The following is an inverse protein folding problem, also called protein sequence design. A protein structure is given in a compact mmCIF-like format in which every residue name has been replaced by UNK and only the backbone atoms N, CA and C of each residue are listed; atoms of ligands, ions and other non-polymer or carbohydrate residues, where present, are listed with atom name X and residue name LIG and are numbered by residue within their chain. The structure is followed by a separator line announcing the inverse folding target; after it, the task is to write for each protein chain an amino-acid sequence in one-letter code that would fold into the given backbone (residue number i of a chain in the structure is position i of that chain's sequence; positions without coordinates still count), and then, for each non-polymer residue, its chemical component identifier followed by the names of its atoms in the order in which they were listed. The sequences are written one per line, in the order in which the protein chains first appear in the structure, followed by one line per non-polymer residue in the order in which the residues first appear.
data_IF_076653001158
#
_entry.id   IF_076653001158
#
_cell.length_a   1.000
_cell.length_b   1.000
_cell.length_c   1.000
_cell.angle_alpha   90.00
_cell.angle_beta   90.00
_cell.angle_gamma   90.00
#
_symmetry.space_group_name_H-M   'P 1'
#
loop_
_entity.id
_entity.type
_entity.pdbx_description
1 polymer ?
#
# COMPACT_ATOMS: atom_id res chain seq x y z
N UNK A 1 -4.39 -17.61 -11.82
CA UNK A 1 -4.58 -16.34 -12.99
C UNK A 1 -4.89 -15.19 -12.11
N UNK A 2 -4.50 -14.35 -11.73
CA UNK A 2 -4.32 -12.94 -11.62
C UNK A 2 -5.61 -12.34 -12.17
N UNK A 3 -6.70 -12.29 -11.59
CA UNK A 3 -7.49 -11.61 -12.32
C UNK A 3 -7.37 -10.04 -12.65
N UNK A 4 -7.57 -9.75 -14.15
CA UNK A 4 -7.13 -8.19 -14.39
C UNK A 4 -7.61 -7.21 -13.62
N UNK A 5 -8.39 -7.31 -12.56
CA UNK A 5 -9.05 -6.15 -11.39
C UNK A 5 -8.18 -5.93 -10.25
N UNK A 6 -7.50 -7.37 -9.94
CA UNK A 6 -6.39 -7.33 -8.75
C UNK A 6 -5.15 -6.89 -9.12
N UNK A 7 -4.92 -6.53 -10.77
CA UNK A 7 -3.47 -5.67 -11.13
C UNK A 7 -3.53 -4.69 -10.89
N UNK A 8 -5.14 -4.05 -11.68
CA UNK A 8 -5.24 -2.83 -11.33
C UNK A 8 -5.07 -2.08 -10.28
N UNK A 9 -6.04 -3.06 -9.00
CA UNK A 9 -6.38 -2.68 -7.49
C UNK A 9 -4.52 -2.75 -6.80
N UNK A 10 -4.05 -3.42 -7.05
CA UNK A 10 -2.66 -3.38 -7.12
C UNK A 10 -1.68 -1.82 -7.24
N UNK A 11 -1.66 -2.00 -8.16
CA UNK A 11 -1.60 -0.23 -8.81
C UNK A 11 -1.64 0.66 -8.15
N UNK A 12 -3.48 0.95 -7.70
CA UNK A 12 -4.06 2.06 -6.84
C UNK A 12 -2.85 1.65 -5.55
N UNK A 13 -2.85 0.96 -4.95
CA UNK A 13 -2.21 0.19 -3.86
C UNK A 13 -0.66 0.87 -3.73
N UNK A 14 0.17 0.65 -4.84
CA UNK A 14 1.46 1.66 -4.86
C UNK A 14 1.59 2.67 -4.82
N UNK A 15 -0.08 3.02 -5.66
CA UNK A 15 0.27 4.82 -5.96
C UNK A 15 -0.52 5.63 -4.05
N UNK A 16 -1.15 4.47 -3.72
CA UNK A 16 -1.21 5.07 -1.84
C UNK A 16 0.28 5.33 -1.09
N UNK A 17 0.59 4.04 -1.21
CA UNK A 17 1.71 3.78 -0.82
C UNK A 17 2.78 4.76 -0.90
N UNK A 18 2.80 5.26 -2.23
CA UNK A 18 3.93 6.58 -2.49
C UNK A 18 3.48 8.07 -1.97
N UNK A 19 2.11 7.94 -2.07
CA UNK A 19 1.43 9.07 -1.16
C UNK A 19 1.37 9.34 -0.13
N UNK A 20 1.70 8.16 1.03
CA UNK A 20 1.35 8.00 2.53
C UNK A 20 3.00 7.96 2.47
N UNK A 21 3.81 7.51 1.92
CA UNK A 21 5.27 7.85 2.14
C UNK A 21 6.02 9.33 1.89
N UNK A 22 5.62 9.79 1.12
CA UNK A 22 5.86 11.12 0.94
C UNK A 22 5.86 12.09 2.50
N UNK A 23 7.10 12.74 2.43
CA UNK A 23 7.03 13.19 3.99
C UNK A 23 6.11 14.57 4.01
N UNK A 24 4.89 14.87 2.89
CA UNK A 24 4.15 15.63 2.85
C UNK A 24 2.69 14.94 3.26
N UNK A 25 2.79 13.52 3.60
CA UNK A 25 1.52 12.68 3.55
C UNK A 25 0.54 13.51 4.45
N UNK A 26 -0.89 14.02 4.44
CA UNK A 26 -1.59 15.25 5.30
C UNK A 26 -2.42 13.59 5.80
N UNK A 27 -3.06 14.54 6.61
CA UNK A 27 -4.08 13.60 7.31
C UNK A 27 -5.36 13.44 6.31
N UNK A 28 -5.63 14.13 5.35
CA UNK A 28 -6.58 13.99 4.37
C UNK A 28 -6.61 12.64 3.03
N UNK A 29 -4.97 12.32 3.49
CA UNK A 29 -4.27 11.28 2.34
C UNK A 29 -4.75 10.03 3.03
N UNK A 30 -4.46 10.06 3.78
CA UNK A 30 -4.76 8.70 5.09
C UNK A 30 -6.23 8.49 5.29
N UNK A 31 -6.80 9.39 5.38
CA UNK A 31 -8.72 9.20 5.23
C UNK A 31 -9.13 8.51 3.96
N UNK A 32 -8.50 9.17 2.80
CA UNK A 32 -8.47 9.14 1.69
C UNK A 32 -8.44 7.83 1.05
N UNK A 33 -7.39 7.09 1.42
CA UNK A 33 -7.16 5.88 1.25
C UNK A 33 -7.82 4.94 2.31
N UNK A 34 -7.72 5.30 3.18
CA UNK A 34 -8.57 4.09 4.11
C UNK A 34 -10.29 3.97 3.46
N UNK A 35 -10.90 5.07 3.03
CA UNK A 35 -12.18 5.07 2.38
C UNK A 35 -11.93 4.41 0.63
N UNK A 36 -10.97 4.60 -0.18
CA UNK A 36 -10.40 3.35 -1.25
C UNK A 36 -10.41 2.08 -0.66
N UNK A 37 -9.55 1.65 0.48
CA UNK A 37 -9.71 0.62 1.06
C UNK A 37 -10.98 -0.27 1.48
N UNK A 38 -11.81 0.41 1.91
CA UNK A 38 -13.40 0.31 2.26
C UNK A 38 -14.27 0.43 1.23
N UNK A 39 -14.20 0.63 0.16
CA UNK A 39 -14.86 0.88 -0.98
C UNK A 39 -14.89 -0.27 -1.62
N UNK A 40 -13.82 -1.83 -1.46
CA UNK A 40 -14.26 -3.14 -2.14
C UNK A 40 -12.78 -3.82 -1.29
N UNK A 41 -13.48 -5.05 -0.95
CA UNK A 41 -12.68 -5.90 -0.07
C UNK A 41 -11.51 -6.21 -0.82
N UNK A 42 -11.01 -6.48 -2.33
CA UNK A 42 -10.04 -6.56 -2.86
C UNK A 42 -9.01 -5.44 -2.90
N UNK A 43 -9.83 -3.89 -2.27
CA UNK A 43 -8.52 -3.26 -2.15
C UNK A 43 -8.03 -3.76 -0.80
N UNK A 44 -8.83 -3.47 -0.18
CA UNK A 44 -8.09 -4.27 1.76
C UNK A 44 -7.44 -5.49 1.29
N UNK A 45 -7.87 -6.49 0.63
CA UNK A 45 -6.66 -7.11 0.60
C UNK A 45 -5.36 -7.24 -0.31
N UNK A 46 -5.10 -6.45 -1.37
CA UNK A 46 -3.98 -5.61 -1.61
C UNK A 46 -3.76 -4.71 -1.18
N UNK A 47 -4.05 -3.75 -0.71
CA UNK A 47 -3.36 -2.85 0.42
C UNK A 47 -2.22 -3.67 1.47
N UNK A 48 -3.09 -4.71 2.11
CA UNK A 48 -2.76 -5.81 3.44
C UNK A 48 -1.42 -6.52 2.74
N UNK A 49 -1.31 -7.22 1.34
CA UNK A 49 -0.21 -7.56 1.14
C UNK A 49 1.10 -6.47 0.76
N UNK A 50 0.61 -5.53 0.29
CA UNK A 50 1.70 -4.58 -0.04
C UNK A 50 2.12 -3.85 1.23
N UNK A 51 1.65 -3.70 2.34
CA UNK A 51 1.79 -3.37 4.00
C UNK A 51 2.94 -4.31 4.44
N UNK A 52 2.55 -5.59 4.07
CA UNK A 52 3.25 -7.19 4.45
C UNK A 52 4.16 -7.16 4.15
N UNK A 53 4.28 -6.93 2.44
CA UNK A 53 5.73 -6.73 1.97
C UNK A 53 6.85 -5.66 1.97
N UNK A 54 6.16 -4.35 3.02
CA UNK A 54 7.36 -3.46 3.12
C UNK A 54 7.54 -3.33 4.62
N UNK A 55 6.38 -3.75 5.68
CA UNK A 55 6.42 -4.40 6.68
C UNK A 55 8.00 -5.33 6.97
N UNK A 56 7.98 -6.13 5.99
CA UNK A 56 9.19 -7.44 5.86
C UNK A 56 10.64 -6.20 5.03
N UNK A 57 10.53 -5.68 4.63
CA UNK A 57 11.57 -4.77 3.91
C UNK A 57 11.85 -3.80 5.40
N UNK A 58 10.98 -2.77 5.80
CA UNK A 58 11.35 -2.07 7.13
C UNK A 58 11.44 -2.70 8.71
N UNK A 59 10.83 -4.33 8.61
CA UNK A 59 11.73 -5.11 9.72
C UNK A 59 13.40 -5.75 9.65
N UNK A 60 13.92 -5.70 8.25
CA UNK A 60 15.29 -6.03 8.55
C UNK A 60 16.03 -5.21 9.06
N UNK A 61 16.88 -4.86 9.59
CA UNK A 61 17.94 -4.12 10.64
C UNK A 61 19.04 -3.35 9.29
N UNK A 62 18.56 -2.28 9.22
CA UNK A 62 19.34 -1.53 8.27
C UNK A 62 21.31 -1.92 8.17
N UNK A 63 21.35 -3.14 8.77
CA UNK A 63 23.14 -3.79 8.48
C UNK A 63 23.11 -4.57 7.55
N UNK A 64 22.11 -4.78 6.35
CA UNK A 64 22.14 -5.45 4.98
C UNK A 64 22.30 -4.39 3.83
N UNK A 65 22.60 -2.97 3.94
CA UNK A 65 23.04 -1.90 3.46
C UNK A 65 24.54 -1.63 3.03
N UNK A 66 24.89 -2.62 2.50
CA UNK A 66 26.43 -2.93 1.91
C UNK A 66 26.25 -3.95 0.98
#
# INVERSE_FOLDING_TARGET
METPLQARVLDEAAEWLMRLHDSGATDADRAACERWRQADPQHALAWERAERLLGKLGGLPAGLAM
#
